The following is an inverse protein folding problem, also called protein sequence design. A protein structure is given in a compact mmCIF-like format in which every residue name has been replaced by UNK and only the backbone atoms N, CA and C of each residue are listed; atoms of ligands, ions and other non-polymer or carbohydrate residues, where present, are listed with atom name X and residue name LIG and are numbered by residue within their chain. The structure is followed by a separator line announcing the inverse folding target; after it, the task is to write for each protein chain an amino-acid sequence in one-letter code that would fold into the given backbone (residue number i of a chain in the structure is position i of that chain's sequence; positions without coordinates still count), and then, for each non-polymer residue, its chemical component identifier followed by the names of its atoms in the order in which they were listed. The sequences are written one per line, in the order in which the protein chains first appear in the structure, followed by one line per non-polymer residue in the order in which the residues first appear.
data_IF_668586065368
#
_entry.id   IF_668586065368
#
_cell.length_a   1.000
_cell.length_b   1.000
_cell.length_c   1.000
_cell.angle_alpha   90.00
_cell.angle_beta   90.00
_cell.angle_gamma   90.00
#
_symmetry.space_group_name_H-M   'P 1'
#
loop_
_entity.id
_entity.type
_entity.pdbx_description
1 polymer ?
#
# COMPACT_ATOMS: atom_id res chain seq x y z
N UNK A 1 10.60 11.58 22.94
CA UNK A 1 9.48 11.04 22.83
C UNK A 1 8.65 12.34 22.56
N UNK A 2 8.11 13.01 21.25
CA UNK A 2 7.51 14.28 20.69
C UNK A 2 5.85 13.68 20.49
N UNK A 3 4.96 15.11 20.96
CA UNK A 3 3.61 14.42 20.14
C UNK A 3 3.37 14.67 19.15
N UNK A 4 2.88 13.90 17.92
CA UNK A 4 2.27 14.41 16.41
C UNK A 4 1.15 14.10 16.56
N UNK A 5 0.11 15.47 15.80
CA UNK A 5 -0.96 15.30 15.20
C UNK A 5 -1.08 14.88 14.08
N UNK A 6 -2.10 13.89 14.02
CA UNK A 6 -2.33 13.05 12.50
C UNK A 6 -4.01 13.23 11.95
N UNK A 7 -3.91 14.26 11.32
CA UNK A 7 -5.33 14.76 10.69
C UNK A 7 -5.72 13.84 9.59
N UNK A 8 -7.05 13.98 9.12
CA UNK A 8 -7.58 13.36 7.64
C UNK A 8 -8.52 14.13 7.45
N UNK A 9 -8.34 14.06 6.04
CA UNK A 9 -9.82 14.51 5.28
C UNK A 9 -11.08 13.57 5.71
N UNK A 10 -12.09 14.25 5.57
CA UNK A 10 -13.80 13.80 5.56
C UNK A 10 -13.94 12.10 5.44
N UNK A 11 -13.57 11.79 3.90
CA UNK A 11 -13.60 10.54 3.47
C UNK A 11 -12.49 9.51 4.34
N UNK A 12 -11.49 9.80 4.99
CA UNK A 12 -11.05 8.72 5.51
C UNK A 12 -11.16 8.50 6.96
N UNK A 13 -12.03 9.79 7.71
CA UNK A 13 -12.24 9.94 8.68
C UNK A 13 -12.85 8.34 9.82
N UNK A 14 -14.02 7.49 8.41
CA UNK A 14 -14.26 6.60 8.73
C UNK A 14 -13.16 5.27 9.60
N UNK A 15 -11.65 5.65 8.95
CA UNK A 15 -10.81 4.76 9.25
C UNK A 15 -10.15 4.81 10.70
N UNK A 16 -10.50 5.97 10.97
CA UNK A 16 -9.68 6.25 12.36
C UNK A 16 -10.31 5.17 13.82
N UNK A 17 -10.37 5.27 14.58
CA UNK A 17 -10.37 4.07 15.76
C UNK A 17 -11.74 5.33 15.67
N UNK A 18 -12.74 4.51 16.61
CA UNK A 18 -14.20 5.81 17.02
C UNK A 18 -13.91 6.67 17.73
N UNK A 19 -13.60 6.91 18.53
CA UNK A 19 -13.17 8.12 19.47
C UNK A 19 -12.84 9.14 18.74
N UNK A 20 -11.81 9.22 17.40
CA UNK A 20 -11.66 9.86 17.06
C UNK A 20 -11.90 11.01 15.74
N UNK A 21 -12.98 9.99 14.88
CA UNK A 21 -13.54 10.12 14.19
C UNK A 21 -14.29 11.09 13.79
N UNK A 22 -14.63 12.02 15.03
CA UNK A 22 -15.38 12.93 14.43
C UNK A 22 -15.03 14.11 14.70
N UNK A 23 -13.62 14.03 15.33
CA UNK A 23 -12.53 15.11 15.49
C UNK A 23 -12.04 15.34 14.20
N UNK A 24 -11.56 13.98 13.53
CA UNK A 24 -10.87 13.97 12.45
C UNK A 24 -9.35 13.98 12.14
N UNK A 25 -9.04 13.93 13.67
CA UNK A 25 -7.67 14.06 13.85
C UNK A 25 -7.40 12.91 15.47
N UNK A 26 -6.00 12.53 15.60
CA UNK A 26 -5.38 11.44 16.38
C UNK A 26 -4.30 12.01 16.68
N UNK A 27 -3.78 12.67 18.19
CA UNK A 27 -2.94 12.74 18.41
C UNK A 27 -1.93 11.44 19.00
N UNK A 28 -0.84 11.64 18.44
CA UNK A 28 0.18 10.23 18.87
C UNK A 28 1.31 10.64 19.74
N UNK A 29 1.76 10.22 20.88
CA UNK A 29 3.40 9.97 21.03
C UNK A 29 4.16 9.51 20.02
N UNK A 30 5.19 9.79 19.66
CA UNK A 30 6.06 9.48 18.29
C UNK A 30 7.87 9.28 19.23
N UNK A 31 7.98 8.26 18.89
CA UNK A 31 9.27 7.83 18.76
C UNK A 31 9.80 8.53 17.95
N UNK A 32 11.39 9.29 18.44
CA UNK A 32 12.30 10.19 17.31
C UNK A 32 12.49 9.41 15.86
N UNK A 33 12.28 7.91 15.87
CA UNK A 33 12.84 7.26 14.81
C UNK A 33 11.27 6.61 14.15
N UNK A 34 10.41 7.17 14.48
CA UNK A 34 9.21 7.27 13.71
C UNK A 34 8.82 8.06 12.28
N UNK A 35 8.51 7.52 10.90
CA UNK A 35 8.34 7.70 9.96
C UNK A 35 6.56 8.22 10.34
N UNK A 36 6.65 9.04 9.00
CA UNK A 36 5.20 9.78 8.56
C UNK A 36 4.49 8.45 8.42
N UNK A 37 4.78 7.71 7.80
CA UNK A 37 3.91 6.47 7.34
C UNK A 37 3.64 5.74 8.41
N UNK A 38 4.14 4.78 9.16
CA UNK A 38 4.19 4.22 10.13
C UNK A 38 3.42 5.21 11.32
N UNK A 39 3.63 6.61 11.88
CA UNK A 39 2.44 7.78 11.97
C UNK A 39 0.87 7.46 11.44
N UNK A 40 0.90 7.20 9.97
CA UNK A 40 -0.07 7.44 9.27
C UNK A 40 -1.10 6.28 9.66
N UNK A 41 -0.34 4.82 9.09
CA UNK A 41 -0.63 3.26 9.59
C UNK A 41 -1.67 3.54 10.90
N UNK A 42 -0.33 4.03 12.24
CA UNK A 42 -1.06 4.13 13.91
C UNK A 42 -2.07 5.06 14.27
N UNK A 43 -1.86 5.51 13.42
CA UNK A 43 -3.74 6.42 13.02
C UNK A 43 -4.65 5.96 13.27
N UNK A 44 -4.44 4.97 12.30
CA UNK A 44 -5.66 4.24 11.70
C UNK A 44 -5.87 4.22 10.07
N UNK A 45 -5.09 5.12 9.07
CA UNK A 45 -5.36 4.81 7.82
C UNK A 45 -3.84 3.70 7.10
N UNK A 46 -4.71 2.99 6.67
CA UNK A 46 -3.77 2.14 5.47
C UNK A 46 -3.08 3.03 4.56
N UNK A 47 -1.79 2.84 3.91
CA UNK A 47 -1.07 3.93 3.28
C UNK A 47 -1.60 3.21 1.77
N UNK A 48 -2.62 2.71 1.92
CA UNK A 48 -2.96 2.29 0.07
C UNK A 48 -4.16 3.31 0.06
N UNK A 49 -4.64 3.91 1.04
CA UNK A 49 -5.92 4.70 1.46
C UNK A 49 -5.36 6.24 1.31
N UNK A 50 -4.05 6.28 1.86
CA UNK A 50 -3.76 7.75 1.83
C UNK A 50 -2.64 7.92 0.31
N UNK A 51 -3.06 9.58 -0.34
CA UNK A 51 -2.57 9.95 -1.01
C UNK A 51 -1.44 11.12 -0.80
N UNK A 52 -1.63 12.55 -1.28
CA UNK A 52 -0.94 13.07 -0.61
C UNK A 52 -0.77 13.41 1.09
N UNK A 53 0.81 13.11 1.53
CA UNK A 53 1.18 13.38 3.27
C UNK A 53 1.71 14.68 3.25
N UNK A 54 1.36 15.85 4.49
CA UNK A 54 1.92 16.79 4.22
C UNK A 54 1.73 17.17 5.65
N UNK A 55 3.50 17.27 6.02
CA UNK A 55 3.63 17.96 7.41
C UNK A 55 3.69 19.42 7.40
N UNK A 56 3.32 20.21 8.42
CA UNK A 56 3.08 21.31 8.24
C UNK A 56 2.74 22.16 7.61
N UNK A 57 2.02 21.22 5.97
CA UNK A 57 1.50 22.16 5.01
C UNK A 57 2.86 21.65 4.06
N UNK A 58 3.91 21.14 4.36
CA UNK A 58 4.76 20.63 3.28
C UNK A 58 4.63 19.02 2.84
N UNK A 59 4.32 18.73 1.29
CA UNK A 59 4.41 17.51 0.90
C UNK A 59 5.71 16.66 1.28
N UNK A 60 5.52 15.79 1.91
CA UNK A 60 6.92 14.96 2.29
C UNK A 60 6.36 13.02 1.68
N UNK A 61 7.47 12.50 1.78
CA UNK A 61 7.51 11.10 1.36
C UNK A 61 7.06 10.40 3.08
N UNK A 62 6.28 9.10 2.37
CA UNK A 62 6.15 8.51 3.71
C UNK A 62 7.07 8.27 5.02
N UNK A 63 8.50 7.97 4.43
CA UNK A 63 9.46 7.47 4.79
C UNK A 63 10.34 9.34 6.09
N UNK A 64 9.55 10.01 5.08
CA UNK A 64 9.97 11.51 6.24
C UNK A 64 10.21 10.99 7.82
N UNK A 65 10.63 12.07 8.44
CA UNK A 65 10.66 11.85 9.89
C UNK A 65 10.33 13.23 10.13
N UNK A 66 8.76 13.51 11.05
CA UNK A 66 8.20 14.56 11.48
C UNK A 66 9.17 15.15 12.56
N UNK A 67 9.06 16.45 12.78
CA UNK A 67 9.38 16.77 14.16
C UNK A 67 8.59 16.64 15.40
N UNK A 68 9.09 16.52 17.05
CA UNK A 68 7.88 17.01 17.91
C UNK A 68 7.18 17.91 17.40
N UNK A 69 6.03 18.12 17.82
CA UNK A 69 5.30 19.00 17.54
C UNK A 69 4.32 19.08 16.45
N UNK A 70 4.73 18.06 15.44
CA UNK A 70 4.49 18.53 14.06
C UNK A 70 2.84 17.70 13.83
N UNK A 71 2.12 18.80 12.80
CA UNK A 71 0.91 18.00 12.14
C UNK A 71 1.21 17.14 10.83
N UNK A 72 0.68 16.07 10.82
CA UNK A 72 0.84 15.34 9.74
C UNK A 72 -1.17 15.68 8.93
N UNK A 73 -0.95 15.84 7.71
CA UNK A 73 -1.90 16.16 7.16
C UNK A 73 -2.27 14.93 5.97
N UNK A 74 -3.08 13.74 5.71
CA UNK A 74 -3.55 12.74 5.20
C UNK A 74 -4.40 13.18 4.00
N UNK A 75 -4.13 13.32 3.01
CA UNK A 75 -5.14 13.51 1.84
C UNK A 75 -5.44 12.23 1.26
N UNK A 76 -6.94 11.53 0.59
CA UNK A 76 -6.92 10.58 0.58
C UNK A 76 -6.39 10.25 -1.23
N UNK A 77 -5.82 9.15 -0.85
CA UNK A 77 -5.60 8.39 -2.59
C UNK A 77 -6.88 8.56 -3.47
N UNK A 78 -6.35 9.14 -4.68
CA UNK A 78 -7.49 9.34 -5.58
C UNK A 78 -7.86 7.87 -5.98
N UNK A 79 -9.43 8.22 -6.39
CA UNK A 79 -10.20 7.55 -6.88
C UNK A 79 -10.89 7.55 -8.09
N UNK A 80 -11.19 7.05 -8.82
CA UNK A 80 -11.19 5.39 -8.88
C UNK A 80 -9.78 5.43 -9.27
N UNK A 81 -8.92 4.15 -8.91
CA UNK A 81 -7.58 3.74 -9.01
C UNK A 81 -7.39 3.01 -10.54
N UNK A 82 -6.95 3.58 -11.72
CA UNK A 82 -6.60 2.69 -12.65
C UNK A 82 -6.39 1.57 -12.80
N UNK A 83 -7.15 0.35 -13.23
CA UNK A 83 -6.78 -0.94 -13.43
C UNK A 83 -5.92 -0.67 -14.99
N UNK A 84 -4.87 -1.27 -15.02
CA UNK A 84 -4.35 -1.96 -16.54
C UNK A 84 -4.99 -2.99 -17.17
N UNK A 85 -5.29 -2.81 -18.74
CA UNK A 85 -5.96 -3.76 -19.14
C UNK A 85 -5.76 -5.22 -19.28
N UNK A 86 -4.46 -5.74 -18.52
CA UNK A 86 -4.20 -7.45 -18.59
C UNK A 86 -5.29 -7.61 -17.36
N UNK A 87 -5.95 -6.61 -16.29
CA UNK A 87 -6.73 -6.79 -15.02
C UNK A 87 -5.63 -7.21 -13.64
N UNK A 88 -5.94 -8.20 -13.12
CA UNK A 88 -5.10 -8.59 -12.02
C UNK A 88 -4.98 -9.96 -11.84
N UNK A 89 -3.47 -10.10 -11.29
CA UNK A 89 -3.07 -11.16 -11.26
C UNK A 89 -2.70 -11.60 -9.70
N UNK A 90 -3.81 -13.44 -9.09
CA UNK A 90 -3.28 -13.28 -7.82
C UNK A 90 -2.43 -14.10 -7.61
N UNK A 91 -1.81 -13.76 -6.03
CA UNK A 91 -0.68 -14.83 -5.17
C UNK A 91 -1.72 -15.71 -5.37
N UNK A 92 -0.97 -17.67 -4.77
CA UNK A 92 -1.58 -18.50 -4.41
C UNK A 92 -2.43 -18.11 -3.05
N UNK A 93 -2.20 -18.50 -2.60
CA UNK A 93 -3.14 -18.09 -1.18
C UNK A 93 -4.80 -17.33 -1.75
N UNK A 94 -4.80 -16.53 -2.66
CA UNK A 94 -5.90 -16.09 -2.98
C UNK A 94 -6.97 -16.29 -4.39
N UNK A 95 -6.64 -17.77 -4.25
CA UNK A 95 -7.24 -18.74 -5.29
C UNK A 95 -9.15 -18.29 -5.31
N UNK A 96 -9.23 -18.81 -3.54
CA UNK A 96 -10.94 -17.87 -3.54
C UNK A 96 -11.22 -16.33 -3.69
N UNK A 97 -10.48 -15.64 -3.58
CA UNK A 97 -10.65 -14.21 -4.01
C UNK A 97 -10.47 -13.98 -6.01
N UNK A 98 -9.65 -14.87 -6.77
CA UNK A 98 -9.65 -14.76 -8.18
C UNK A 98 -10.67 -15.55 -8.92
N UNK A 99 -11.44 -16.30 -7.82
CA UNK A 99 -12.70 -17.22 -8.54
C UNK A 99 -13.75 -16.42 -8.11
N UNK A 100 -13.79 -15.08 -7.17
CA UNK A 100 -15.28 -14.30 -7.07
C UNK A 100 -15.33 -12.95 -7.75
N UNK A 101 -13.72 -12.59 -7.70
CA UNK A 101 -13.44 -11.84 -9.21
C UNK A 101 -14.20 -11.89 -10.49
N UNK A 102 -13.71 -13.16 -10.94
CA UNK A 102 -14.25 -13.88 -12.18
C UNK A 102 -15.88 -13.72 -12.26
N UNK A 103 -16.35 -14.09 -11.19
CA UNK A 103 -17.78 -14.49 -11.42
C UNK A 103 -18.71 -12.72 -11.57
N UNK A 104 -17.51 -11.73 -10.89
CA UNK A 104 -18.50 -10.62 -11.12
C UNK A 104 -17.32 -9.93 -12.47
N UNK A 105 -17.26 -10.78 -13.78
CA UNK A 105 -16.70 -10.16 -14.59
C UNK A 105 -15.13 -9.77 -15.20
N UNK A 106 -14.57 -9.73 -13.65
CA UNK A 106 -12.87 -9.15 -14.02
C UNK A 106 -12.44 -10.07 -14.11
N UNK A 107 -11.62 -9.62 -15.17
CA UNK A 107 -9.92 -10.44 -15.76
C UNK A 107 -8.86 -10.57 -14.50
N UNK A 108 -9.05 -11.70 -14.09
CA UNK A 108 -8.16 -12.43 -12.69
C UNK A 108 -7.39 -13.68 -12.71
N UNK A 109 -6.20 -13.67 -13.28
CA UNK A 109 -5.05 -14.97 -12.95
C UNK A 109 -4.98 -14.61 -11.59
N UNK A 110 -4.38 -15.87 -11.24
CA UNK A 110 -4.02 -16.58 -10.13
C UNK A 110 -2.38 -18.03 -10.39
N UNK A 111 -1.92 -17.64 -9.68
CA UNK A 111 -0.21 -18.53 -9.92
C UNK A 111 -1.58 -20.23 -8.92
N UNK A 112 -1.22 -21.06 -9.69
CA UNK A 112 -1.62 -22.22 -9.35
C UNK A 112 -0.85 -22.97 -8.52
N UNK A 113 -1.27 -23.71 -7.60
CA UNK A 113 -0.52 -24.75 -6.09
C UNK A 113 0.57 -25.31 -7.12
N UNK A 114 0.12 -25.83 -8.14
CA UNK A 114 0.91 -27.01 -9.03
C UNK A 114 2.69 -26.33 -9.73
N UNK A 115 2.80 -24.78 -9.47
CA UNK A 115 3.83 -24.10 -10.04
C UNK A 115 4.22 -23.89 -9.28
N UNK A 116 5.35 -24.91 -8.73
CA UNK A 116 6.29 -24.82 -7.51
C UNK A 116 5.95 -24.07 -5.82
N UNK A 117 5.72 -24.70 -4.77
CA UNK A 117 5.41 -23.78 -3.73
C UNK A 117 5.83 -22.49 -3.00
N UNK A 118 7.34 -22.07 -4.03
CA UNK A 118 7.81 -20.62 -4.13
C UNK A 118 7.80 -20.06 -5.40
N UNK A 119 6.78 -19.79 -6.19
CA UNK A 119 6.90 -18.92 -7.30
C UNK A 119 7.51 -17.60 -6.54
N UNK A 120 9.04 -18.05 -6.86
CA UNK A 120 9.50 -16.31 -5.97
C UNK A 120 8.68 -15.17 -6.41
N UNK A 121 8.42 -14.50 -4.79
CA UNK A 121 7.87 -13.03 -4.91
C UNK A 121 8.70 -12.21 -6.77
N UNK A 122 9.59 -12.37 -7.22
CA UNK A 122 10.46 -12.14 -8.51
C UNK A 122 9.75 -12.23 -9.50
N UNK A 123 9.16 -13.75 -9.94
CA UNK A 123 8.75 -14.21 -10.74
C UNK A 123 7.04 -13.96 -10.61
N UNK A 124 6.44 -13.81 -9.90
CA UNK A 124 4.47 -13.35 -9.68
C UNK A 124 4.77 -11.98 -10.31
N UNK A 125 6.30 -11.21 -10.02
CA UNK A 125 6.19 -9.55 -10.38
C UNK A 125 6.79 -9.38 -11.59
N UNK A 126 7.43 -10.32 -12.51
CA UNK A 126 7.48 -10.53 -14.18
C UNK A 126 6.26 -10.92 -14.74
N UNK A 127 5.59 -11.92 -13.95
CA UNK A 127 4.02 -12.01 -15.00
C UNK A 127 3.29 -11.03 -14.27
N UNK A 128 2.85 -10.24 -13.68
CA UNK A 128 2.35 -9.46 -13.71
C UNK A 128 2.72 -8.15 -14.54
N UNK A 129 4.08 -7.59 -14.55
CA UNK A 129 4.49 -6.69 -15.48
C UNK A 129 4.40 -7.46 -16.66
N UNK A 130 4.66 -8.47 -17.56
CA UNK A 130 4.68 -9.13 -18.85
C UNK A 130 3.16 -9.16 -18.81
N UNK A 131 2.22 -9.80 -18.31
CA UNK A 131 0.59 -9.84 -18.84
C UNK A 131 0.35 -8.02 -18.74
N UNK A 132 0.99 -6.95 -18.07
CA UNK A 132 0.31 -5.64 -17.77
C UNK A 132 -0.88 -6.03 -16.48
N UNK A 133 -0.72 -6.93 -15.95
CA UNK A 133 -1.34 -6.93 -14.90
C UNK A 133 -1.68 -6.39 -13.51
N UNK A 134 -2.33 -5.76 -12.68
CA UNK A 134 -2.01 -5.48 -11.19
C UNK A 134 -2.08 -7.26 -10.48
N UNK A 135 -0.71 -6.88 -9.47
CA UNK A 135 0.02 -7.64 -8.46
C UNK A 135 -0.61 -8.25 -7.40
N UNK A 136 -1.58 -8.70 -7.04
CA UNK A 136 -2.69 -8.79 -5.39
C UNK A 136 -1.84 -10.14 -4.87
N UNK A 137 -1.03 -9.66 -3.78
CA UNK A 137 0.10 -10.65 -2.76
C UNK A 137 -0.90 -10.45 -1.60
N UNK A 138 -0.18 -11.63 -0.76
CA UNK A 138 -1.06 -11.70 0.68
C UNK A 138 0.54 -11.28 1.52
N UNK A 139 0.09 -10.38 2.54
CA UNK A 139 1.05 -9.90 3.51
C UNK A 139 1.71 -11.02 3.87
N UNK A 140 2.41 -12.01 3.86
CA UNK A 140 3.29 -12.78 4.74
C UNK A 140 4.30 -11.90 5.26
N UNK A 141 3.95 -11.03 6.15
CA UNK A 141 4.92 -10.34 7.42
C UNK A 141 6.16 -10.98 6.99
N UNK A 142 7.33 -10.71 6.33
CA UNK A 142 8.78 -10.66 7.37
C UNK A 142 9.26 -9.64 7.74
N UNK A 143 10.26 -9.35 8.45
CA UNK A 143 10.87 -8.51 8.99
C UNK A 143 11.93 -7.82 8.10
N UNK A 144 11.92 -7.42 7.07
CA UNK A 144 12.99 -6.15 7.00
C UNK A 144 12.24 -5.39 5.17
N UNK A 145 12.38 -4.26 5.25
CA UNK A 145 12.44 -2.80 4.60
C UNK A 145 11.05 -2.80 4.17
N UNK A 146 10.52 -1.71 4.14
CA UNK A 146 9.10 -1.29 4.14
C UNK A 146 8.50 -2.07 2.45
N UNK A 147 7.05 -2.45 2.70
CA UNK A 147 6.90 -3.54 1.46
C UNK A 147 7.07 -3.12 0.14
N UNK A 148 6.47 -1.75 0.05
CA UNK A 148 6.93 -0.91 -1.08
C UNK A 148 8.12 -0.78 -1.69
N UNK A 149 9.13 -0.56 -1.46
CA UNK A 149 10.42 -0.90 -1.98
C UNK A 149 11.07 -1.90 -2.58
N UNK A 150 10.70 -2.74 -1.84
CA UNK A 150 10.65 -4.20 -2.21
C UNK A 150 10.85 -4.39 -3.55
N UNK A 151 8.71 -4.16 -3.61
CA UNK A 151 8.01 -4.67 -4.46
C UNK A 151 8.43 -3.59 -5.73
N UNK A 152 8.80 -2.19 -5.47
CA UNK A 152 9.28 -1.14 -6.49
C UNK A 152 10.54 -1.67 -7.05
N UNK A 153 11.79 -2.20 -6.52
CA UNK A 153 12.90 -2.70 -6.90
C UNK A 153 12.52 -3.89 -7.73
N UNK A 154 12.12 -4.89 -7.20
CA UNK A 154 10.86 -6.15 -8.17
C UNK A 154 10.55 -5.61 -9.70
N UNK A 155 9.60 -4.79 -9.45
CA UNK A 155 9.33 -4.38 -10.87
C UNK A 155 10.04 -3.70 -11.55
N UNK A 156 10.66 -3.09 -11.32
CA UNK A 156 11.76 -2.35 -11.94
C UNK A 156 13.01 -3.32 -12.53
N UNK A 157 13.27 -4.44 -11.68
CA UNK A 157 13.91 -5.48 -12.37
C UNK A 157 13.48 -6.46 -13.45
N UNK A 158 11.99 -6.10 -12.60
CA UNK A 158 11.35 -7.47 -14.45
C UNK A 158 10.99 -6.43 -15.19
N UNK A 159 10.78 -5.28 -15.19
CA UNK A 159 10.69 -4.66 -16.53
C UNK A 159 12.07 -4.79 -17.47
N UNK A 160 13.58 -4.38 -16.97
CA UNK A 160 14.53 -4.69 -17.05
C UNK A 160 13.97 -5.89 -18.41
N UNK A 161 13.91 -7.36 -17.56
CA UNK A 161 14.14 -8.58 -18.10
C UNK A 161 12.95 -8.75 -19.16
N UNK A 162 12.09 -7.88 -19.25
CA UNK A 162 10.68 -8.26 -20.06
C UNK A 162 10.99 -7.21 -21.16
N UNK A 163 12.09 -6.28 -21.52
CA UNK A 163 12.44 -5.12 -22.64
C UNK A 163 11.36 -4.83 -23.03
N UNK A 164 10.66 -3.65 -21.97
CA UNK A 164 9.56 -3.01 -22.57
C UNK A 164 10.49 -1.60 -22.17
N UNK A 165 10.77 -1.07 -23.05
CA UNK A 165 11.41 0.48 -22.54
C UNK A 165 9.25 1.27 -23.53
#
# INVERSE_FOLDING_TARGET
MGRVTVTVDDVLRPLLPARDRAAGRRVRTADPDATVGHLVQAAGVPLTEAGTLLVDGVPVPPDARPLPGATIAVRPAPRPLPVPPGGFLLDVGLGALARRMRLLGLDAAWSPEDRAPEADDAELVAAAVAGQRVLLSEDRGGPAAGPRREIDALVERARRITGSQ
#
